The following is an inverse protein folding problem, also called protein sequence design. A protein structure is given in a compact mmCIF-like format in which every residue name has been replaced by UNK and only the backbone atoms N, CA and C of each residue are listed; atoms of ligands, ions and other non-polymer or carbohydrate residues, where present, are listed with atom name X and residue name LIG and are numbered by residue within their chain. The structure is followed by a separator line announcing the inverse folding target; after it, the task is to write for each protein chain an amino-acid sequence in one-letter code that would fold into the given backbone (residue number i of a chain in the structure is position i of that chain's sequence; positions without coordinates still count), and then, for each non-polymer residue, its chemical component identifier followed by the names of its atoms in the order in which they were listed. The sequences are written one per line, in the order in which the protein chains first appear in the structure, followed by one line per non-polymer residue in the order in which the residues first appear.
data_IF_833568381847
#
_entry.id   IF_833568381847
#
_cell.length_a   1.000
_cell.length_b   1.000
_cell.length_c   1.000
_cell.angle_alpha   90.00
_cell.angle_beta   90.00
_cell.angle_gamma   90.00
#
_symmetry.space_group_name_H-M   'P 1'
#
loop_
_entity.id
_entity.type
_entity.pdbx_description
1 polymer ?
#
# COMPACT_ATOMS: atom_id res chain seq x y z
N UNK A 1 -61.95 -2.58 -40.14
CA UNK A 1 -61.26 -3.41 -40.32
C UNK A 1 -59.95 -2.32 -40.58
N UNK A 2 -58.95 -2.48 -39.39
CA UNK A 2 -57.44 -2.11 -39.27
C UNK A 2 -56.86 -0.40 -39.61
N UNK A 3 -56.03 -0.12 -38.98
CA UNK A 3 -55.04 -0.72 -38.23
C UNK A 3 -54.31 0.65 -37.26
N UNK A 4 -53.46 0.44 -36.04
CA UNK A 4 -53.17 0.77 -35.57
C UNK A 4 -51.81 2.07 -35.46
N UNK A 5 -51.87 3.13 -34.38
CA UNK A 5 -50.72 4.00 -34.35
C UNK A 5 -49.83 3.31 -34.10
N UNK A 6 -48.57 3.44 -34.59
CA UNK A 6 -47.26 3.93 -34.43
C UNK A 6 -46.34 5.02 -33.60
N UNK A 7 -46.51 5.44 -32.63
CA UNK A 7 -46.35 6.82 -32.22
C UNK A 7 -44.91 6.38 -31.62
N UNK A 8 -44.16 6.83 -32.27
CA UNK A 8 -42.33 7.54 -31.48
C UNK A 8 -41.73 6.49 -30.17
N UNK A 9 -41.05 5.63 -30.66
CA UNK A 9 -40.18 4.61 -30.02
C UNK A 9 -38.77 4.52 -30.17
N UNK A 10 -37.77 5.52 -30.63
CA UNK A 10 -36.40 5.88 -30.60
C UNK A 10 -36.22 6.66 -29.36
N UNK A 11 -37.01 7.44 -28.68
CA UNK A 11 -36.82 8.46 -27.79
C UNK A 11 -36.40 8.12 -26.24
N UNK A 12 -36.97 7.12 -26.00
CA UNK A 12 -37.45 6.64 -24.62
C UNK A 12 -35.96 5.41 -24.08
N UNK A 13 -35.31 4.72 -24.90
CA UNK A 13 -34.45 4.04 -24.71
C UNK A 13 -33.23 4.36 -24.32
N UNK A 14 -32.62 5.97 -24.80
CA UNK A 14 -31.99 6.37 -24.81
C UNK A 14 -31.80 7.32 -23.45
N UNK A 15 -32.37 7.50 -22.84
CA UNK A 15 -32.52 8.14 -22.04
C UNK A 15 -32.60 7.61 -20.19
N UNK A 16 -33.39 6.17 -20.60
CA UNK A 16 -32.65 5.19 -19.68
C UNK A 16 -31.49 4.30 -19.69
N UNK A 17 -31.16 4.09 -20.30
CA UNK A 17 -29.23 3.80 -20.74
C UNK A 17 -28.61 4.70 -20.14
N UNK A 18 -28.63 6.03 -20.20
CA UNK A 18 -28.00 6.94 -19.34
C UNK A 18 -28.15 7.46 -17.96
N UNK A 19 -29.37 7.10 -17.26
CA UNK A 19 -29.74 7.19 -16.09
C UNK A 19 -29.26 6.08 -15.32
N UNK A 20 -28.90 4.87 -15.69
CA UNK A 20 -28.28 3.26 -15.67
C UNK A 20 -27.20 3.49 -15.39
N UNK A 21 -26.27 3.93 -15.98
CA UNK A 21 -25.23 4.13 -16.22
C UNK A 21 -24.66 5.40 -15.41
N UNK A 22 -25.54 6.36 -14.94
CA UNK A 22 -24.87 7.30 -14.29
C UNK A 22 -24.84 6.57 -12.67
N UNK A 23 -26.16 6.33 -12.47
CA UNK A 23 -26.22 5.58 -11.43
C UNK A 23 -24.90 4.72 -11.07
N UNK A 24 -24.85 3.41 -11.48
CA UNK A 24 -23.69 2.42 -11.72
C UNK A 24 -22.25 3.21 -11.09
N UNK A 25 -21.87 4.10 -12.42
CA UNK A 25 -20.42 5.35 -11.78
C UNK A 25 -20.21 6.15 -10.28
N UNK A 26 -21.89 6.16 -10.14
CA UNK A 26 -21.94 6.71 -8.16
C UNK A 26 -21.97 5.68 -7.25
N UNK A 27 -22.12 4.33 -7.86
CA UNK A 27 -22.10 3.17 -6.94
C UNK A 27 -20.91 2.97 -6.54
N UNK A 28 -20.20 3.15 -8.33
CA UNK A 28 -18.94 2.37 -7.55
C UNK A 28 -17.82 3.30 -7.09
N UNK A 29 -17.95 4.84 -7.24
CA UNK A 29 -16.76 5.55 -6.58
C UNK A 29 -17.04 5.71 -4.90
N UNK A 30 -18.76 5.51 -4.33
CA UNK A 30 -19.28 5.40 -2.88
C UNK A 30 -18.43 4.14 -2.16
N UNK A 31 -18.53 3.33 -3.07
CA UNK A 31 -17.76 1.71 -2.75
C UNK A 31 -16.41 1.76 -2.33
N UNK A 32 -15.68 2.70 -3.31
CA UNK A 32 -14.16 2.94 -3.17
C UNK A 32 -13.48 3.69 -2.40
N UNK A 33 -14.58 4.96 -1.85
CA UNK A 33 -14.31 5.69 -0.59
C UNK A 33 -14.54 4.72 0.70
N UNK A 34 -15.44 3.82 0.81
CA UNK A 34 -15.42 3.29 2.03
C UNK A 34 -14.84 2.28 1.98
N UNK A 35 -14.11 1.81 1.00
CA UNK A 35 -13.13 0.83 1.11
C UNK A 35 -11.98 1.02 1.31
N UNK A 36 -11.24 2.73 1.02
CA UNK A 36 -9.97 3.80 0.91
C UNK A 36 -10.42 3.88 2.90
N UNK A 37 -11.59 4.14 3.29
CA UNK A 37 -11.70 4.78 4.58
C UNK A 37 -11.38 3.48 5.35
N UNK A 38 -12.15 2.50 5.60
CA UNK A 38 -11.71 1.45 5.96
C UNK A 38 -9.99 0.68 6.21
N UNK A 39 -9.35 0.80 5.24
CA UNK A 39 -7.77 0.76 4.62
C UNK A 39 -7.50 1.36 5.69
N UNK A 40 -8.12 3.01 5.87
CA UNK A 40 -7.00 4.27 6.38
C UNK A 40 -7.24 3.95 7.76
N UNK A 41 -8.53 3.54 8.14
CA UNK A 41 -8.86 3.12 9.64
C UNK A 41 -8.69 2.32 10.56
N UNK A 42 -8.34 0.87 9.12
CA UNK A 42 -8.13 -0.70 9.98
C UNK A 42 -6.76 -0.69 10.28
N UNK A 43 -5.65 -0.25 8.54
CA UNK A 43 -4.68 -0.81 8.85
C UNK A 43 -3.88 -0.49 10.29
N UNK A 44 -3.01 -1.56 10.77
CA UNK A 44 -2.04 -0.92 11.63
C UNK A 44 -0.93 -0.31 11.35
N UNK A 45 -0.69 0.49 12.75
CA UNK A 45 0.08 1.85 12.43
C UNK A 45 2.05 0.93 12.59
N UNK A 46 1.68 -0.14 13.27
CA UNK A 46 3.37 -0.80 13.74
C UNK A 46 3.49 -1.89 12.64
N UNK A 47 4.32 -2.36 12.53
CA UNK A 47 4.88 -3.45 12.03
C UNK A 47 6.31 -3.93 12.47
N UNK A 48 6.50 -5.43 12.78
CA UNK A 48 7.80 -5.52 13.37
C UNK A 48 7.86 -7.02 12.44
N UNK A 49 8.97 -7.67 11.90
CA UNK A 49 9.83 -8.58 11.41
C UNK A 49 11.03 -8.81 11.07
N UNK A 50 11.48 -9.19 10.01
CA UNK A 50 12.48 -9.87 9.42
C UNK A 50 12.96 -9.64 8.15
N UNK A 51 14.28 -8.84 7.94
CA UNK A 51 14.62 -8.91 6.72
C UNK A 51 15.85 -9.66 6.12
N UNK A 52 15.69 -10.44 5.25
CA UNK A 52 17.26 -11.48 5.10
C UNK A 52 17.98 -11.25 3.39
N UNK A 53 18.52 -10.94 2.74
CA UNK A 53 19.22 -10.91 1.57
C UNK A 53 19.26 -12.35 1.08
N UNK A 54 18.56 -12.71 -0.85
CA UNK A 54 18.85 -13.95 -1.20
C UNK A 54 20.24 -14.41 -0.88
N UNK A 55 20.79 -15.76 -0.10
CA UNK A 55 22.01 -16.60 -0.38
C UNK A 55 22.79 -15.83 1.10
N UNK A 56 22.15 -14.83 1.60
CA UNK A 56 22.47 -14.45 2.93
C UNK A 56 22.40 -14.84 4.69
N UNK A 57 22.61 -15.37 5.29
CA UNK A 57 22.10 -15.85 6.33
C UNK A 57 21.99 -15.01 7.28
N UNK A 58 22.50 -13.68 7.60
CA UNK A 58 22.19 -12.22 8.26
C UNK A 58 20.82 -11.63 8.42
N UNK A 59 20.40 -11.92 9.86
CA UNK A 59 18.71 -11.49 10.15
C UNK A 59 19.34 -10.04 10.09
N UNK A 60 17.98 -9.31 9.65
CA UNK A 60 17.55 -7.79 10.09
C UNK A 60 16.41 -7.41 10.97
N UNK A 61 16.67 -7.08 12.03
CA UNK A 61 15.03 -6.99 12.15
C UNK A 61 14.99 -5.79 11.88
N UNK A 62 13.37 -5.87 11.81
CA UNK A 62 12.89 -4.31 10.94
C UNK A 62 11.34 -4.10 11.72
N UNK A 63 10.89 -2.76 11.94
CA UNK A 63 10.08 -2.18 12.41
C UNK A 63 9.75 -0.91 11.60
N UNK A 64 8.30 -0.92 11.52
CA UNK A 64 8.19 0.43 10.44
C UNK A 64 6.53 0.90 11.32
N UNK A 65 6.77 1.98 11.68
CA UNK A 65 5.72 2.67 11.99
C UNK A 65 5.06 3.99 11.20
N UNK A 66 4.03 3.42 10.96
CA UNK A 66 3.15 4.27 9.59
C UNK A 66 2.67 5.67 10.53
N UNK A 67 2.76 6.77 10.43
CA UNK A 67 2.19 8.59 11.11
C UNK A 67 1.12 8.12 10.57
N UNK A 68 0.55 8.44 9.02
CA UNK A 68 -0.61 8.59 8.73
C UNK A 68 -0.58 7.30 7.53
N UNK A 69 -1.70 7.18 6.79
CA UNK A 69 -2.34 6.56 5.87
C UNK A 69 -3.45 6.96 5.55
N UNK A 70 -3.50 7.30 3.65
CA UNK A 70 -4.32 8.11 3.40
C UNK A 70 -4.58 8.21 2.06
N UNK A 71 -5.64 8.16 1.17
CA UNK A 71 -5.93 7.70 -0.09
C UNK A 71 -4.87 8.41 -1.02
N UNK A 72 -4.24 8.43 -1.83
CA UNK A 72 -3.57 8.61 -2.81
C UNK A 72 -4.26 9.21 -4.42
N UNK A 73 -4.93 7.92 -4.69
CA UNK A 73 -6.17 8.11 -5.81
C UNK A 73 -7.22 7.11 -5.65
N UNK A 74 -8.24 7.06 -6.53
CA UNK A 74 -8.82 5.91 -5.97
C UNK A 74 -8.68 4.43 -6.31
N UNK A 75 -7.44 4.38 -6.30
CA UNK A 75 -6.91 3.23 -6.30
C UNK A 75 -6.26 2.49 -5.38
N UNK A 76 -5.33 3.36 -5.39
CA UNK A 76 -4.38 3.23 -4.22
C UNK A 76 -4.24 4.48 -2.94
N UNK A 77 -3.92 3.31 -1.89
CA UNK A 77 -3.46 4.12 -0.55
C UNK A 77 -2.07 4.74 -0.37
N UNK A 78 -1.71 5.50 0.26
CA UNK A 78 -0.31 6.21 0.51
C UNK A 78 -0.15 5.91 2.01
N UNK A 79 1.04 5.01 2.37
CA UNK A 79 1.20 5.24 4.01
C UNK A 79 3.07 6.18 4.15
N UNK A 80 2.84 6.95 5.02
CA UNK A 80 4.16 7.58 5.29
C UNK A 80 4.59 7.14 6.75
N UNK A 81 5.86 7.51 7.00
CA UNK A 81 6.35 7.43 8.40
C UNK A 81 8.02 7.00 8.58
N UNK A 82 8.26 5.91 9.27
CA UNK A 82 9.40 5.68 9.35
C UNK A 82 10.11 4.18 9.68
N UNK A 83 10.90 3.79 10.13
CA UNK A 83 11.09 2.41 10.67
C UNK A 83 13.09 2.02 10.87
N UNK A 84 13.50 1.01 11.25
CA UNK A 84 14.31 0.62 11.80
C UNK A 84 14.89 -0.86 11.33
N UNK A 85 15.86 -0.95 10.84
CA UNK A 85 16.75 -2.24 10.99
C UNK A 85 17.70 -2.36 11.95
N UNK A 86 17.44 -3.47 12.38
CA UNK A 86 19.02 -4.19 13.52
C UNK A 86 20.09 -4.87 13.12
N UNK A 87 20.27 -4.73 13.18
CA UNK A 87 21.75 -5.83 12.78
C UNK A 87 22.97 -5.98 14.11
N UNK A 88 22.66 -6.81 14.77
CA UNK A 88 23.50 -6.98 15.77
C UNK A 88 23.19 -6.05 16.78
N UNK A 89 23.98 -5.11 17.15
CA UNK A 89 24.51 -3.91 17.89
C UNK A 89 23.51 -2.46 16.49
N UNK A 90 23.58 -2.61 15.41
CA UNK A 90 24.27 -1.49 14.77
C UNK A 90 22.74 -1.54 14.03
N UNK A 91 22.02 -0.12 14.52
CA UNK A 91 20.42 0.40 13.93
C UNK A 91 20.52 1.27 13.14
N UNK A 92 19.90 1.01 11.87
CA UNK A 92 19.98 2.35 10.47
C UNK A 92 18.36 2.46 10.49
N UNK A 93 18.36 4.17 10.85
CA UNK A 93 17.03 4.53 10.91
C UNK A 93 16.25 5.00 9.98
N UNK A 94 15.21 5.11 8.93
CA UNK A 94 15.08 5.22 7.61
C UNK A 94 13.34 5.99 7.70
N UNK A 95 12.85 6.82 6.68
CA UNK A 95 11.83 6.96 6.40
C UNK A 95 11.30 6.40 5.47
N UNK A 96 9.97 5.77 5.45
CA UNK A 96 9.21 4.94 5.11
C UNK A 96 8.19 5.66 4.56
N UNK A 97 8.12 5.10 2.99
CA UNK A 97 6.54 5.49 2.14
C UNK A 97 6.20 3.66 1.63
N UNK A 98 4.93 3.82 1.85
CA UNK A 98 4.51 2.63 1.24
C UNK A 98 3.15 2.52 -0.05
N UNK A 99 3.57 2.68 -0.87
CA UNK A 99 1.74 2.32 -1.74
C UNK A 99 1.07 1.29 -1.33
N UNK A 100 -0.21 1.10 -1.95
CA UNK A 100 -1.57 0.27 -1.25
C UNK A 100 -2.18 -0.33 -2.05
N UNK A 101 -1.89 -0.90 -3.23
CA UNK A 101 -3.38 -1.20 -4.55
C UNK A 101 -4.54 -1.85 -3.67
N UNK A 102 -5.95 -1.02 -4.19
CA UNK A 102 -6.88 -1.50 -2.69
C UNK A 102 -7.74 -2.93 -3.32
N UNK A 103 -7.42 -2.60 -5.13
CA UNK A 103 -8.20 -3.47 -5.60
C UNK A 103 -8.01 -5.41 -4.74
N UNK A 104 -6.00 -5.38 -4.57
CA UNK A 104 -5.64 -6.77 -4.39
C UNK A 104 -4.51 -6.57 -3.41
N UNK A 105 -4.49 -5.88 -2.74
CA UNK A 105 -3.70 -5.56 -1.52
C UNK A 105 -2.19 -5.90 -1.66
N UNK A 106 -1.90 -5.39 -2.88
CA UNK A 106 -0.39 -5.43 -3.45
C UNK A 106 0.29 -3.84 -2.97
N UNK A 107 1.13 -4.35 -1.99
CA UNK A 107 2.10 -3.20 -2.15
C UNK A 107 3.29 -3.23 -1.67
N UNK A 108 3.80 -1.65 -2.54
CA UNK A 108 4.87 -1.47 -2.64
C UNK A 108 5.96 -0.33 -1.33
N UNK A 109 6.89 -1.27 -0.89
CA UNK A 109 7.49 -0.22 0.37
C UNK A 109 9.07 0.53 -0.23
N UNK A 110 8.88 1.88 -0.50
CA UNK A 110 10.57 2.25 -0.14
C UNK A 110 10.92 2.94 1.09
N UNK A 111 12.17 2.58 0.63
CA UNK A 111 13.26 2.97 2.18
C UNK A 111 14.31 4.51 1.72
N UNK A 112 13.85 5.52 2.25
CA UNK A 112 14.47 6.75 2.41
C UNK A 112 15.33 7.04 3.44
N UNK A 113 16.27 8.30 3.08
CA UNK A 113 17.04 8.96 3.93
C UNK A 113 17.49 8.10 4.97
N UNK A 114 18.36 6.84 5.29
CA UNK A 114 18.96 5.93 5.88
C UNK A 114 19.78 6.84 6.70
N UNK A 115 19.73 6.98 7.85
CA UNK A 115 20.80 7.33 9.35
C UNK A 115 21.36 5.91 9.68
N UNK A 116 22.62 6.19 10.03
CA UNK A 116 23.25 5.34 11.35
C UNK A 116 24.52 4.51 10.12
N UNK A 117 23.73 3.68 9.14
CA UNK A 117 24.76 3.08 8.43
C UNK A 117 24.64 3.61 7.04
N UNK A 118 25.81 4.24 6.47
CA UNK A 118 26.33 4.92 5.23
C UNK A 118 26.26 3.99 4.02
N UNK A 119 26.06 2.18 3.96
CA UNK A 119 26.14 1.40 3.63
C UNK A 119 24.99 0.72 2.85
N UNK A 120 23.68 1.49 3.37
CA UNK A 120 22.44 0.94 2.97
C UNK A 120 21.79 1.48 2.46
N UNK A 121 21.22 0.18 1.40
CA UNK A 121 20.96 0.28 0.37
C UNK A 121 19.74 0.74 -0.53
N UNK A 122 19.00 1.77 -1.10
CA UNK A 122 17.42 2.48 -1.11
C UNK A 122 18.16 2.76 -2.52
N UNK A 123 18.04 2.50 -3.50
CA UNK A 123 18.04 1.91 -4.92
C UNK A 123 17.28 0.97 -5.20
N UNK A 124 15.86 0.43 -4.63
CA UNK A 124 14.84 -0.40 -4.49
C UNK A 124 14.03 -0.40 -4.23
N UNK A 125 12.61 -1.39 -4.32
CA UNK A 125 11.63 -1.18 -3.27
C UNK A 125 11.06 -2.58 -2.18
N UNK A 126 10.73 -3.06 -1.71
CA UNK A 126 9.71 -3.88 -1.67
C UNK A 126 8.47 -4.33 -1.90
N UNK A 127 8.18 -5.49 -2.80
CA UNK A 127 7.08 -5.17 -3.73
C UNK A 127 6.19 -6.64 -2.78
N UNK A 128 5.05 -6.62 -2.75
CA UNK A 128 4.78 -7.95 -1.86
C UNK A 128 3.11 -7.72 -1.49
N UNK A 129 2.54 -8.05 -0.63
CA UNK A 129 1.04 -8.21 -0.32
C UNK A 129 1.09 -7.71 1.23
N UNK A 130 -0.01 -7.20 1.12
CA UNK A 130 -0.82 -7.14 2.78
C UNK A 130 -1.41 -7.85 2.90
N UNK A 131 -1.83 -8.89 3.70
CA UNK A 131 -2.47 -9.81 3.98
C UNK A 131 -4.25 -9.07 3.99
N UNK A 132 -5.01 -10.28 3.81
CA UNK A 132 -6.63 -9.40 4.14
C UNK A 132 -7.19 -8.92 5.07
N UNK A 133 -6.80 -9.44 6.08
CA UNK A 133 -7.08 -8.89 7.72
C UNK A 133 -5.62 -7.89 8.29
N UNK A 134 -5.37 -7.58 7.09
CA UNK A 134 -4.28 -6.23 7.26
C UNK A 134 -3.09 -6.91 8.15
N UNK A 135 -2.79 -7.82 8.71
CA UNK A 135 -1.98 -8.41 10.41
C UNK A 135 -0.19 -8.67 9.40
N UNK A 136 -0.41 -9.00 8.28
CA UNK A 136 0.69 -9.72 7.46
C UNK A 136 0.93 -9.10 6.48
N UNK A 137 2.76 -8.65 6.32
CA UNK A 137 2.98 -8.02 5.09
C UNK A 137 4.29 -8.62 4.96
N UNK A 138 4.03 -9.36 3.43
CA UNK A 138 5.20 -10.50 2.79
C UNK A 138 5.50 -9.48 1.35
N UNK A 139 6.95 -9.50 1.30
CA UNK A 139 7.21 -8.78 0.20
C UNK A 139 8.76 -8.98 -0.34
N UNK A 140 8.97 -8.61 -1.40
CA UNK A 140 10.62 -8.92 -1.69
C UNK A 140 10.85 -7.51 -2.20
N UNK A 141 12.32 -7.48 -1.67
CA UNK A 141 13.05 -6.15 -2.19
C UNK A 141 13.87 -6.64 -3.35
N UNK A 142 14.20 -5.54 -4.51
CA UNK A 142 15.04 -5.95 -5.96
C UNK A 142 15.56 -4.18 -5.80
N UNK A 143 16.95 -4.91 -6.01
CA UNK A 143 17.89 -3.40 -5.56
C UNK A 143 17.85 -3.11 -7.36
N UNK A 144 17.69 -2.08 -8.18
CA UNK A 144 17.53 -1.81 -9.47
C UNK A 144 18.43 -1.53 -10.04
N UNK A 145 19.65 -1.22 -9.39
CA UNK A 145 21.01 -1.14 -10.14
C UNK A 145 21.67 -3.02 -10.60
N UNK A 146 21.16 -3.85 -9.52
CA UNK A 146 22.08 -4.94 -9.28
C UNK A 146 21.13 -6.08 -9.49
N UNK A 147 19.79 -6.15 -9.38
CA UNK A 147 19.05 -7.02 -9.48
C UNK A 147 18.95 -7.71 -8.10
N UNK A 148 19.87 -7.18 -6.98
CA UNK A 148 19.24 -7.92 -6.04
C UNK A 148 18.47 -8.21 -4.56
N UNK A 149 18.39 -9.52 -4.45
CA UNK A 149 17.09 -9.54 -4.17
C UNK A 149 16.91 -9.89 -2.37
N UNK A 150 16.26 -9.73 -1.57
CA UNK A 150 16.02 -9.99 -0.32
C UNK A 150 14.35 -10.57 0.07
N UNK A 151 13.72 -10.78 1.30
CA UNK A 151 12.89 -10.86 1.89
C UNK A 151 12.37 -10.38 2.97
N UNK A 152 11.06 -9.43 3.00
CA UNK A 152 10.52 -8.97 4.28
C UNK A 152 9.50 -9.63 4.33
N UNK A 153 9.69 -10.27 5.98
CA UNK A 153 8.35 -11.09 6.17
C UNK A 153 7.83 -10.00 7.93
N UNK A 154 6.88 -9.76 7.62
CA UNK A 154 6.68 -8.80 9.12
C UNK A 154 5.25 -8.88 9.44
N UNK A 155 4.74 -9.00 10.77
CA UNK A 155 3.83 -8.86 11.51
C UNK A 155 3.18 -7.37 12.07
N UNK A 156 1.98 -7.48 12.59
CA UNK A 156 1.46 -6.03 12.95
C UNK A 156 1.65 -5.94 14.18
N UNK A 157 1.96 -5.04 14.92
CA UNK A 157 2.32 -4.53 16.12
C UNK A 157 1.67 -3.77 16.68
N UNK A 158 1.35 -3.21 18.16
CA UNK A 158 0.71 -2.37 18.98
C UNK A 158 1.86 -1.32 18.42
N UNK A 159 1.14 0.05 18.21
CA UNK A 159 1.96 0.72 17.79
C UNK A 159 2.92 1.82 18.48
N UNK A 160 4.09 1.37 18.09
CA UNK A 160 5.35 1.95 18.70
C UNK A 160 5.79 3.47 18.12
N UNK A 161 5.71 4.36 18.87
CA UNK A 161 6.29 5.57 18.80
C UNK A 161 7.69 5.76 18.00
N UNK A 162 7.64 6.06 16.92
CA UNK A 162 8.75 6.33 16.17
C UNK A 162 9.88 7.46 16.36
N UNK A 163 11.04 7.11 16.57
CA UNK A 163 12.47 7.89 16.57
C UNK A 163 12.19 8.59 15.20
N UNK A 164 12.40 9.25 14.54
CA UNK A 164 12.11 9.62 13.21
C UNK A 164 14.01 9.34 12.72
N UNK A 165 14.22 9.59 11.29
CA UNK A 165 16.06 9.70 10.73
C UNK A 165 15.73 11.28 10.84
N UNK A 166 16.37 12.16 11.53
CA UNK A 166 16.68 13.24 11.20
C UNK A 166 16.56 14.37 9.83
N UNK A 167 15.94 15.10 10.09
CA UNK A 167 15.96 15.67 8.71
C UNK A 167 17.59 16.70 8.44
N UNK A 168 18.57 15.37 7.50
CA UNK A 168 20.04 16.36 6.98
C UNK A 168 19.41 17.38 6.41
#
# INVERSE_FOLDING_TARGET
MSWLRIANFHGLSLRIGVAIAAASLLLASVAHAAEMEDLAQNMPRGYSGEFRWDGDRTVQNVVITFESVRALNSQNAEALGCGTYEVGRQVTKIKVRMLVRLSDLQVEIFELSPEGNTAFTTDGSHRGKLSKDLQQIDAQWTTATTGQRGQLQMRALPSVACAPAGTA
#
